data_IF_445875339485
#
_entry.id   IF_445875339485
#
_cell.length_a   1.000
_cell.length_b   1.000
_cell.length_c   1.000
_cell.angle_alpha   90.00
_cell.angle_beta   90.00
_cell.angle_gamma   90.00
#
_symmetry.space_group_name_H-M   'P 1'
#
loop_
_entity.id
_entity.type
_entity.pdbx_description
1 polymer ?
#
# COMPACT_ATOMS: atom_id res chain seq x y z
N UNK A 1 -17.08 -3.63 -22.05
CA UNK A 1 -17.23 -4.17 -20.36
C UNK A 1 -16.18 -3.09 -19.81
N UNK A 2 -16.54 -2.04 -18.94
CA UNK A 2 -15.98 -1.21 -18.04
C UNK A 2 -15.44 -1.89 -16.72
N UNK A 3 -15.95 -2.92 -16.76
CA UNK A 3 -16.78 -3.46 -15.36
C UNK A 3 -15.28 -4.26 -14.75
N UNK A 4 -14.32 -4.97 -16.08
CA UNK A 4 -12.75 -5.19 -16.00
C UNK A 4 -11.89 -4.49 -15.29
N UNK A 5 -11.56 -3.37 -15.95
CA UNK A 5 -10.63 -2.02 -15.36
C UNK A 5 -11.01 -1.27 -14.30
N UNK A 6 -12.60 -1.18 -13.48
CA UNK A 6 -12.54 -0.90 -12.52
C UNK A 6 -12.40 -1.87 -11.44
N UNK A 7 -12.68 -3.11 -11.96
CA UNK A 7 -12.71 -4.49 -10.68
C UNK A 7 -11.01 -4.79 -10.06
N UNK A 8 -10.05 -4.49 -11.70
CA UNK A 8 -8.79 -4.33 -11.05
C UNK A 8 -8.19 -3.10 -10.15
N UNK A 9 -8.63 -2.10 -10.97
CA UNK A 9 -8.19 -1.14 -10.06
C UNK A 9 -8.48 -0.44 -8.77
N UNK A 10 -9.90 -0.97 -8.39
CA UNK A 10 -10.18 -1.21 -7.49
C UNK A 10 -9.43 -2.18 -6.05
N UNK A 11 -8.96 -3.41 -6.44
CA UNK A 11 -8.16 -4.74 -6.11
C UNK A 11 -6.99 -4.53 -5.80
N UNK A 12 -6.21 -3.61 -6.64
CA UNK A 12 -5.06 -3.26 -6.75
C UNK A 12 -4.91 -1.85 -5.65
N UNK A 13 -5.69 -0.96 -5.83
CA UNK A 13 -5.90 0.18 -4.74
C UNK A 13 -5.89 -0.24 -3.31
N UNK A 14 -7.04 -1.33 -3.07
CA UNK A 14 -7.48 -1.64 -1.43
C UNK A 14 -5.83 -2.44 -1.32
N UNK A 15 -4.96 -3.25 -2.52
CA UNK A 15 -4.04 -4.34 -1.52
C UNK A 15 -2.95 -3.32 -1.37
N UNK A 16 -2.60 -2.35 -2.03
CA UNK A 16 -1.20 -1.24 -2.60
C UNK A 16 -1.76 -0.77 -1.31
N UNK A 17 -2.88 0.26 -1.30
CA UNK A 17 -3.42 1.22 -0.50
C UNK A 17 -2.96 1.08 0.98
N UNK A 18 -3.45 -0.59 1.72
CA UNK A 18 -3.48 -0.93 2.77
C UNK A 18 -1.42 -0.70 3.42
N UNK A 19 -0.65 -0.26 2.36
CA UNK A 19 0.56 -0.26 2.95
C UNK A 19 1.39 0.85 3.52
N UNK A 20 0.28 2.02 2.88
CA UNK A 20 0.67 3.22 3.28
C UNK A 20 0.66 3.79 4.92
N UNK A 21 0.29 3.13 5.52
CA UNK A 21 -0.02 3.04 6.94
C UNK A 21 0.89 2.09 7.69
N UNK A 22 1.41 2.25 9.11
CA UNK A 22 1.67 1.51 10.09
C UNK A 22 0.18 0.44 10.52
N UNK A 23 -0.72 0.83 10.28
CA UNK A 23 -2.00 0.30 11.01
C UNK A 23 -2.94 -0.63 9.69
N UNK A 24 -2.21 -0.31 8.79
CA UNK A 24 -3.12 -0.36 7.42
C UNK A 24 -2.74 -1.51 6.78
N UNK A 25 -2.45 -2.40 7.61
CA UNK A 25 -2.24 -3.84 7.35
C UNK A 25 -1.70 -4.53 8.86
N UNK A 26 -2.09 -5.76 8.77
CA UNK A 26 -2.10 -6.89 9.99
C UNK A 26 -0.52 -7.40 10.08
N UNK A 27 -0.09 -7.18 9.06
CA UNK A 27 1.41 -7.59 8.72
C UNK A 27 2.46 -6.46 9.31
N UNK A 28 2.01 -5.21 9.72
CA UNK A 28 2.76 -3.69 9.82
C UNK A 28 2.35 -3.99 11.49
N UNK A 29 1.73 -4.04 11.40
CA UNK A 29 1.31 -4.23 13.04
C UNK A 29 2.07 -4.71 13.92
N UNK A 30 1.83 -6.24 13.54
CA UNK A 30 2.57 -7.99 14.09
C UNK A 30 3.81 -7.05 13.90
N UNK A 31 4.75 -6.93 13.22
CA UNK A 31 5.96 -6.74 12.95
C UNK A 31 6.71 -5.49 13.78
N UNK A 32 5.76 -4.16 13.94
CA UNK A 32 5.97 -3.00 14.92
C UNK A 32 5.74 -3.94 15.88
N UNK A 33 4.67 -4.85 16.53
CA UNK A 33 4.49 -5.44 17.70
C UNK A 33 5.87 -6.36 18.34
N UNK A 34 6.93 -7.26 17.52
CA UNK A 34 8.00 -7.71 17.50
C UNK A 34 8.73 -7.12 18.30
N UNK A 35 9.48 -5.58 17.09
CA UNK A 35 9.90 -4.53 16.88
C UNK A 35 9.94 -3.84 18.54
N UNK A 36 9.07 -3.70 18.77
CA UNK A 36 8.76 -3.13 20.53
C UNK A 36 8.71 -4.00 21.39
N UNK A 37 8.79 -5.45 21.45
CA UNK A 37 9.74 -6.58 22.04
C UNK A 37 10.77 -6.26 22.56
N UNK A 38 11.63 -6.23 21.12
CA UNK A 38 13.24 -6.36 20.81
C UNK A 38 13.89 -5.00 21.46
N UNK A 39 13.22 -3.92 21.66
CA UNK A 39 13.99 -2.89 22.00
C UNK A 39 13.88 -1.86 21.36
N UNK A 40 13.33 -2.40 19.88
CA UNK A 40 13.72 -1.26 18.38
C UNK A 40 12.29 -0.92 18.28
N UNK A 41 11.64 -0.02 19.28
CA UNK A 41 9.95 0.40 18.64
C UNK A 41 9.82 0.84 17.10
N UNK A 42 9.21 0.49 16.81
CA UNK A 42 9.13 1.57 15.29
C UNK A 42 7.68 3.08 15.43
N UNK A 43 8.03 3.74 15.08
CA UNK A 43 7.20 5.34 15.24
C UNK A 43 6.44 5.08 14.02
N UNK A 44 4.99 5.32 14.82
CA UNK A 44 3.86 5.55 13.31
C UNK A 44 4.37 6.85 12.25
N UNK A 45 4.54 7.75 12.97
CA UNK A 45 5.05 8.53 11.66
C UNK A 45 6.54 8.53 11.39
N UNK A 46 7.43 8.00 11.82
CA UNK A 46 8.16 7.48 11.04
C UNK A 46 7.82 6.36 9.82
N UNK A 47 7.07 5.62 10.09
CA UNK A 47 6.75 4.77 8.90
C UNK A 47 6.06 4.97 8.11
N UNK A 48 4.92 6.30 8.01
CA UNK A 48 4.20 7.38 7.55
C UNK A 48 4.89 7.94 6.47
N UNK A 49 6.29 8.64 6.69
CA UNK A 49 6.92 9.38 5.90
C UNK A 49 7.63 8.79 4.70
N UNK A 50 7.77 6.97 5.28
CA UNK A 50 8.74 6.64 4.34
C UNK A 50 7.57 5.72 3.12
N UNK A 51 6.52 4.86 4.19
CA UNK A 51 5.33 4.20 3.51
C UNK A 51 4.57 5.13 2.61
N UNK A 52 4.39 6.41 2.80
CA UNK A 52 3.51 7.04 1.58
C UNK A 52 4.00 7.44 0.92
N UNK A 53 4.93 7.99 0.84
CA UNK A 53 5.49 7.83 -1.35
C UNK A 53 5.58 6.40 -1.48
N UNK A 54 6.16 5.42 -1.51
CA UNK A 54 6.09 4.51 -1.62
C UNK A 54 4.93 3.53 -1.96
N UNK A 55 3.91 3.68 -0.99
CA UNK A 55 2.39 3.44 -1.77
C UNK A 55 1.77 4.41 -2.67
N UNK A 56 1.99 5.52 -2.30
CA UNK A 56 1.65 6.58 -3.82
C UNK A 56 2.42 5.93 -4.91
N UNK A 57 3.79 5.97 -5.38
CA UNK A 57 4.53 5.24 -6.44
C UNK A 57 3.74 4.10 -7.08
N UNK A 58 3.76 3.08 -6.23
CA UNK A 58 3.36 1.28 -6.39
C UNK A 58 1.86 1.80 -6.85
N UNK A 59 1.12 3.13 -6.24
CA UNK A 59 -0.56 2.46 -6.86
C UNK A 59 -0.12 3.16 -8.56
N UNK A 60 0.29 4.56 -8.48
CA UNK A 60 0.78 5.42 -9.70
C UNK A 60 0.77 4.14 -10.74
N UNK A 61 2.22 3.27 -10.59
CA UNK A 61 2.54 2.17 -11.77
C UNK A 61 1.57 1.40 -11.79
N UNK A 62 0.87 0.62 -10.70
CA UNK A 62 -0.22 -0.08 -11.00
C UNK A 62 -1.90 0.60 -11.69
N UNK A 63 -1.88 2.19 -11.61
CA UNK A 63 -2.53 3.12 -12.24
C UNK A 63 -2.28 2.80 -13.69
N UNK A 64 -0.90 3.49 -14.46
CA UNK A 64 -0.73 3.08 -15.49
C UNK A 64 -0.15 1.62 -16.21
N UNK A 65 -0.33 0.94 -15.31
CA UNK A 65 -0.46 -0.55 -16.37
C UNK A 65 -1.79 -0.74 -16.30
N UNK A 66 -2.57 -0.34 -15.42
CA UNK A 66 -4.19 -0.65 -15.65
C UNK A 66 -4.43 0.19 -17.43
N UNK A 67 -3.65 1.37 -17.17
CA UNK A 67 -4.38 2.15 -18.12
C UNK A 67 -4.47 1.68 -19.31
N UNK A 68 -2.48 1.45 -19.84
CA UNK A 68 -2.25 0.93 -20.62
C UNK A 68 -2.63 -0.59 -21.71
N UNK A 69 -2.96 -1.22 -20.50
CA UNK A 69 -3.39 -2.43 -20.53
C UNK A 69 -5.27 -2.56 -21.40
N UNK A 70 -5.89 -1.55 -20.70
CA UNK A 70 -7.54 -1.41 -21.02
C UNK A 70 -7.87 -0.47 -21.51
N UNK A 71 -6.66 0.61 -22.24
CA UNK A 71 -7.65 1.63 -22.77
C UNK A 71 -6.57 2.38 -23.35
N UNK A 72 -5.53 1.99 -24.10
CA UNK A 72 -4.57 1.82 -25.13
C UNK A 72 -4.53 0.88 -26.03
#
# INVERSE_FOLDING_TARGET
>A
DLMMPVWWALSLGACLGGNGTLIGASANVIVAGIAAREGRAISFVRFLIWSVPVTVMSVLIAGVFLYLEYFL
#
